data_IF_603372842825
#
_entry.id   IF_603372842825
#
_cell.length_a   1.000
_cell.length_b   1.000
_cell.length_c   1.000
_cell.angle_alpha   90.00
_cell.angle_beta   90.00
_cell.angle_gamma   90.00
#
_symmetry.space_group_name_H-M   'P 1'
#
loop_
_entity.id
_entity.type
_entity.pdbx_description
1 polymer ?
#
# COMPACT_ATOMS: atom_id res chain seq x y z
N UNK A 1 -7.69 20.46 3.74
CA UNK A 1 -8.57 20.46 2.20
C UNK A 1 -7.73 19.38 1.82
N UNK A 2 -8.45 18.68 0.60
CA UNK A 2 -8.09 17.08 -0.10
C UNK A 2 -6.55 17.59 -0.07
N UNK A 3 -5.51 17.03 -0.63
CA UNK A 3 -4.45 16.91 -1.27
C UNK A 3 -5.28 17.59 -2.97
N UNK A 4 -4.28 17.89 -3.57
CA UNK A 4 -4.21 17.95 -4.99
C UNK A 4 -3.97 15.99 -5.94
N UNK A 5 -4.42 16.74 -7.31
CA UNK A 5 -4.04 15.42 -7.08
C UNK A 5 -2.72 15.37 -7.70
N UNK A 6 -1.34 16.09 -7.95
CA UNK A 6 -0.16 15.40 -8.21
C UNK A 6 0.35 15.32 -6.76
N UNK A 7 0.26 16.02 -5.49
CA UNK A 7 0.27 15.63 -4.50
C UNK A 7 0.28 14.63 -3.71
N UNK A 8 -0.94 14.24 -4.23
CA UNK A 8 -1.64 12.37 -3.91
C UNK A 8 -0.70 11.85 -4.51
N UNK A 9 -0.94 11.70 -5.77
CA UNK A 9 -0.06 10.70 -6.32
C UNK A 9 1.72 10.54 -5.85
N UNK A 10 2.36 11.94 -5.62
CA UNK A 10 3.28 11.98 -4.63
C UNK A 10 3.55 10.89 -3.53
N UNK A 11 2.28 11.30 -2.63
CA UNK A 11 1.89 10.40 -1.20
C UNK A 11 1.98 8.77 -1.60
N UNK A 12 1.08 8.26 -2.50
CA UNK A 12 1.27 7.09 -2.79
C UNK A 12 2.61 6.36 -3.23
N UNK A 13 2.95 7.48 -4.23
CA UNK A 13 4.61 6.60 -4.65
C UNK A 13 5.56 6.62 -3.82
N UNK A 14 5.11 7.41 -2.31
CA UNK A 14 6.24 6.82 -1.14
C UNK A 14 5.40 6.43 -0.06
N UNK A 15 4.34 5.99 -0.23
CA UNK A 15 3.83 5.13 1.00
C UNK A 15 4.04 3.96 1.18
N UNK A 16 4.07 2.94 2.36
CA UNK A 16 4.35 1.90 2.84
C UNK A 16 3.38 0.90 2.62
N UNK A 17 1.71 1.68 2.57
CA UNK A 17 0.82 1.08 2.92
C UNK A 17 -0.49 1.93 2.42
N UNK A 18 -1.91 1.78 2.14
CA UNK A 18 -2.93 2.76 1.76
C UNK A 18 -4.05 2.32 2.11
N UNK A 19 -4.66 2.96 2.95
CA UNK A 19 -5.69 2.46 3.67
C UNK A 19 -6.95 3.51 3.00
N UNK A 20 -8.22 3.27 2.38
CA UNK A 20 -8.77 3.50 0.89
C UNK A 20 -9.97 2.58 1.24
N UNK A 21 -11.13 3.69 0.92
CA UNK A 21 -12.54 2.66 0.63
C UNK A 21 -12.74 3.51 -0.73
N UNK A 22 -11.78 4.74 -1.33
CA UNK A 22 -11.93 5.00 -2.48
C UNK A 22 -11.41 4.02 -3.55
N UNK A 23 -12.69 3.82 -4.62
CA UNK A 23 -12.11 3.22 -5.71
C UNK A 23 -10.85 3.41 -6.61
N UNK A 24 -11.26 4.87 -6.89
CA UNK A 24 -9.72 5.30 -7.86
C UNK A 24 -8.88 5.09 -7.63
N UNK A 25 -8.59 4.99 -6.31
CA UNK A 25 -7.18 5.29 -5.03
C UNK A 25 -7.00 3.78 -5.19
N UNK A 26 -7.52 3.01 -4.87
CA UNK A 26 -7.93 1.49 -5.05
C UNK A 26 -7.13 1.11 -6.68
N UNK A 27 -7.47 1.77 -7.53
CA UNK A 27 -6.98 1.42 -9.44
C UNK A 27 -5.43 1.70 -9.03
N UNK A 28 -5.23 3.20 -8.43
CA UNK A 28 -4.28 4.14 -8.71
C UNK A 28 -2.69 3.24 -8.07
N UNK A 29 -3.47 3.20 -6.81
CA UNK A 29 -1.75 2.83 -5.70
C UNK A 29 -0.96 1.51 -6.17
N UNK A 30 -1.97 0.54 -6.78
CA UNK A 30 -0.90 -0.64 -7.34
C UNK A 30 -0.28 -0.04 -8.35
N UNK A 31 -0.30 0.92 -9.13
CA UNK A 31 0.80 1.12 -9.93
C UNK A 31 1.64 1.11 -9.69
N UNK A 32 2.27 1.77 -8.70
CA UNK A 32 3.50 2.10 -7.64
C UNK A 32 4.18 1.26 -6.76
N UNK A 33 3.41 0.18 -7.06
CA UNK A 33 3.60 -1.47 -6.42
C UNK A 33 3.44 -1.35 -4.61
N UNK A 34 2.52 0.22 -4.21
CA UNK A 34 2.13 -0.01 -2.81
C UNK A 34 1.05 -0.66 -2.10
N UNK A 35 0.92 -1.56 -1.15
CA UNK A 35 -0.21 -2.53 -0.89
C UNK A 35 -1.15 -1.79 -0.46
N UNK A 36 -2.52 -2.18 -0.96
CA UNK A 36 -3.53 -1.49 0.05
C UNK A 36 -4.44 -2.33 0.44
N UNK A 37 -5.08 -1.42 1.69
CA UNK A 37 -6.07 -2.31 2.59
C UNK A 37 -7.49 -1.59 2.16
N UNK A 38 -8.40 -2.09 2.02
CA UNK A 38 -9.64 -1.90 1.49
C UNK A 38 -10.49 -1.85 2.41
N UNK A 39 -11.10 -0.59 3.25
CA UNK A 39 -11.42 -0.28 4.14
C UNK A 39 -13.38 -0.54 4.50
N UNK A 40 -13.68 -1.40 3.57
CA UNK A 40 -14.69 -1.49 3.01
C UNK A 40 -14.97 -3.22 3.25
N UNK A 41 -15.94 -3.84 3.65
CA UNK A 41 -16.57 -5.33 4.18
C UNK A 41 -16.47 -6.03 2.96
N UNK A 42 -17.15 -5.37 1.63
CA UNK A 42 -17.02 -6.06 0.70
C UNK A 42 -16.78 -5.48 -0.58
N UNK A 43 -15.92 -5.85 -1.10
CA UNK A 43 -14.88 -5.31 -2.13
C UNK A 43 -15.88 -5.67 -4.19
N UNK A 44 -16.38 -5.11 -4.90
CA UNK A 44 -16.45 -5.32 -6.12
C UNK A 44 -15.51 -5.50 -7.00
N UNK A 45 -14.30 -5.53 -6.87
CA UNK A 45 -12.97 -5.75 -7.34
C UNK A 45 -12.49 -7.30 -6.68
N UNK A 46 -12.09 -8.07 -7.29
CA UNK A 46 -11.55 -9.44 -6.68
C UNK A 46 -10.33 -9.81 -7.14
N UNK A 47 -10.21 -8.45 -8.24
CA UNK A 47 -8.98 -9.36 -8.67
C UNK A 47 -7.58 -8.85 -7.83
N UNK A 48 -7.61 -7.28 -7.52
CA UNK A 48 -6.69 -6.86 -6.43
C UNK A 48 -6.85 -8.07 -5.43
N UNK A 49 -7.39 -8.23 -4.69
CA UNK A 49 -7.68 -9.42 -3.32
C UNK A 49 -6.52 -10.32 -4.50
N UNK A 50 -6.69 -10.97 -5.19
CA UNK A 50 -6.12 -12.56 -5.92
C UNK A 50 -4.64 -11.79 -5.93
N UNK A 51 -4.31 -10.71 -6.32
CA UNK A 51 -3.17 -10.47 -6.87
C UNK A 51 -2.10 -9.98 -5.57
N UNK A 52 -3.06 -10.20 -4.49
CA UNK A 52 -2.19 -9.73 -3.16
C UNK A 52 -2.38 -8.62 -3.23
N UNK A 53 -2.47 -7.91 -3.95
CA UNK A 53 -2.41 -5.95 -3.57
C UNK A 53 -3.03 -5.15 -2.70
N UNK A 54 -5.03 -5.52 -2.72
CA UNK A 54 -5.78 -5.29 -2.03
C UNK A 54 -6.10 -6.55 -0.83
N UNK A 55 -6.67 -5.82 0.23
CA UNK A 55 -7.01 -6.55 1.03
C UNK A 55 -8.35 -6.44 1.58
N UNK A 56 -10.04 -7.00 1.90
CA UNK A 56 -11.21 -6.62 1.76
C UNK A 56 -11.46 -7.28 3.99
N UNK A 57 -11.34 -6.37 4.46
CA UNK A 57 -11.93 -6.78 6.05
C UNK A 57 -11.43 -5.98 7.16
N UNK A 58 -12.63 -4.95 7.09
CA UNK A 58 -12.37 -4.36 8.97
C UNK A 58 -12.72 -5.15 9.76
N UNK A 59 -12.06 -4.97 10.95
CA UNK A 59 -11.73 -5.43 12.34
C UNK A 59 -11.48 -6.69 12.77
N UNK A 60 -10.87 -7.87 11.50
CA UNK A 60 -10.07 -8.74 11.71
C UNK A 60 -8.32 -8.81 11.17
N UNK A 61 -7.69 -7.64 12.01
CA UNK A 61 -6.34 -7.57 11.87
C UNK A 61 -5.53 -8.87 12.78
N UNK A 62 -4.79 -10.01 12.25
CA UNK A 62 -4.42 -11.11 13.12
C UNK A 62 -3.29 -11.36 12.54
N UNK A 63 -1.73 -11.32 12.86
CA UNK A 63 -0.43 -11.45 12.73
C UNK A 63 -0.64 -12.76 11.46
N UNK A 64 -0.29 -12.19 10.36
CA UNK A 64 0.70 -12.69 9.37
C UNK A 64 2.28 -13.34 9.81
N UNK A 65 2.02 -14.71 10.37
CA UNK A 65 3.29 -15.60 10.42
C UNK A 65 3.70 -16.18 8.70
N UNK A 66 4.70 -15.33 8.79
CA UNK A 66 5.86 -16.23 7.65
C UNK A 66 5.76 -15.68 6.21
N UNK A 67 6.77 -15.14 6.21
CA UNK A 67 6.99 -14.60 4.60
C UNK A 67 8.18 -13.83 4.35
N UNK A 68 9.69 -13.38 4.76
CA UNK A 68 10.65 -13.06 4.11
C UNK A 68 10.78 -11.43 3.83
N UNK A 69 10.84 -10.79 5.04
CA UNK A 69 10.89 -9.38 4.22
C UNK A 69 12.43 -9.15 4.76
N UNK A 70 13.53 -9.51 3.81
CA UNK A 70 14.86 -9.26 4.27
C UNK A 70 15.39 -7.53 4.46
N UNK A 71 15.77 -7.79 5.96
CA UNK A 71 16.80 -6.74 5.83
C UNK A 71 16.79 -4.86 6.63
N UNK A 72 17.37 -4.22 7.10
CA UNK A 72 17.09 -2.84 7.01
C UNK A 72 17.40 -1.96 6.20
N UNK A 73 17.23 -1.41 5.65
CA UNK A 73 18.03 -0.27 4.56
C UNK A 73 18.75 0.51 5.84
N UNK A 74 19.76 0.59 5.41
CA UNK A 74 21.38 1.28 5.74
C UNK A 74 21.88 2.08 4.76
N UNK A 75 21.68 3.30 4.12
CA UNK A 75 22.78 3.62 3.38
C UNK A 75 23.55 4.86 4.16
N UNK A 76 24.90 4.10 4.75
CA UNK A 76 25.52 4.56 5.32
C UNK A 76 26.20 5.32 4.02
N UNK A 77 26.43 6.75 4.44
CA UNK A 77 27.20 7.53 3.80
C UNK A 77 28.48 7.46 4.05
N UNK A 78 29.76 6.37 3.44
CA UNK A 78 31.04 6.57 3.57
C UNK A 78 31.89 7.26 2.36
N UNK A 79 32.50 8.05 2.98
CA UNK A 79 33.28 9.15 2.24
C UNK A 79 34.42 7.91 1.98
N UNK A 80 35.72 8.52 0.66
CA UNK A 80 36.45 8.23 0.56
C UNK A 80 36.69 8.67 -0.88
N UNK A 81 38.06 9.26 -1.62
CA UNK A 81 39.28 8.90 -0.49
C UNK A 81 40.16 10.41 -0.63
#
# INVERSE_FOLDING_TARGET
APLDYFDLVAALRHADLVLTDSGGIQEEAPTFGTPVLVLREVTERPEGIEAGVARAGGHRWGPHRGGGASGPRRSGRAGSP
#
